data_IF_019650942760
#
_entry.id   IF_019650942760
#
_cell.length_a   1.000
_cell.length_b   1.000
_cell.length_c   1.000
_cell.angle_alpha   90.00
_cell.angle_beta   90.00
_cell.angle_gamma   90.00
#
_symmetry.space_group_name_H-M   'P 1'
#
loop_
_entity.id
_entity.type
_entity.pdbx_description
1 polymer ?
#
# COMPACT_ATOMS: atom_id res chain seq x y z
N UNK A 1 -44.84 20.08 -8.11
CA UNK A 1 -43.93 19.46 -7.16
C UNK A 1 -44.87 18.04 -6.50
N UNK A 2 -44.40 16.82 -5.87
CA UNK A 2 -45.16 16.30 -5.64
C UNK A 2 -45.24 16.40 -4.10
N UNK A 3 -46.29 16.20 -3.26
CA UNK A 3 -46.76 16.50 -1.92
C UNK A 3 -45.57 15.86 -1.25
N UNK A 4 -44.90 16.46 -0.17
CA UNK A 4 -44.01 15.69 0.71
C UNK A 4 -45.10 14.03 1.69
N UNK A 5 -44.35 13.16 1.37
CA UNK A 5 -45.45 11.93 2.05
C UNK A 5 -45.33 11.80 3.65
N UNK A 6 -45.72 11.35 4.38
CA UNK A 6 -46.28 11.33 5.96
C UNK A 6 -45.25 11.11 6.46
N UNK A 7 -44.06 10.37 5.66
CA UNK A 7 -42.84 9.74 6.46
C UNK A 7 -41.76 10.81 6.44
N UNK A 8 -41.83 11.76 5.15
CA UNK A 8 -41.27 12.74 5.70
C UNK A 8 -41.16 13.80 5.92
N UNK A 9 -42.77 13.90 6.18
CA UNK A 9 -43.25 15.07 7.16
C UNK A 9 -42.75 14.41 8.53
N UNK A 10 -42.84 13.10 8.98
CA UNK A 10 -42.83 12.61 10.61
C UNK A 10 -41.09 12.91 10.85
N UNK A 11 -40.31 12.53 9.60
CA UNK A 11 -39.07 12.89 9.99
C UNK A 11 -38.52 13.86 10.00
N UNK A 12 -38.94 15.04 9.94
CA UNK A 12 -38.68 16.57 9.65
C UNK A 12 -39.20 17.10 11.33
N UNK A 13 -40.37 16.23 11.71
CA UNK A 13 -40.61 16.38 13.36
C UNK A 13 -40.32 16.13 14.00
N UNK A 14 -39.53 15.30 13.58
CA UNK A 14 -38.45 13.93 14.97
C UNK A 14 -37.32 15.25 15.09
N UNK A 15 -37.29 16.18 14.50
CA UNK A 15 -35.73 16.84 14.76
C UNK A 15 -34.17 15.82 14.56
N UNK A 16 -34.04 15.21 14.08
CA UNK A 16 -33.46 13.96 13.95
C UNK A 16 -32.80 14.72 12.36
N UNK A 17 -31.75 14.24 11.96
CA UNK A 17 -30.80 13.74 12.91
C UNK A 17 -30.20 14.56 13.13
N UNK A 18 -29.25 14.91 14.58
CA UNK A 18 -27.92 15.80 15.10
C UNK A 18 -27.12 15.07 14.47
N UNK A 19 -25.90 15.18 13.34
CA UNK A 19 -25.01 14.94 12.91
C UNK A 19 -23.63 15.01 13.83
N UNK A 20 -22.71 14.54 14.04
CA UNK A 20 -20.95 14.88 14.49
C UNK A 20 -20.43 15.71 13.61
N UNK A 21 -20.19 17.37 13.97
CA UNK A 21 -19.22 18.31 12.90
C UNK A 21 -18.31 17.03 12.78
N UNK A 22 -17.56 16.80 11.15
CA UNK A 22 -16.63 16.22 10.71
C UNK A 22 -15.29 17.40 10.71
N UNK A 23 -14.39 16.55 10.93
CA UNK A 23 -12.77 17.78 10.83
C UNK A 23 -12.84 18.45 11.95
N UNK A 24 -11.83 19.43 12.07
CA UNK A 24 -11.25 20.50 12.90
C UNK A 24 -11.36 21.41 12.59
N UNK A 25 -11.84 22.43 13.66
CA UNK A 25 -11.78 23.98 13.27
C UNK A 25 -10.48 24.41 12.79
N UNK A 26 -10.35 25.90 12.80
CA UNK A 26 -8.80 26.52 13.04
C UNK A 26 -8.03 26.32 13.69
N UNK A 27 -6.60 26.22 13.85
CA UNK A 27 -5.68 25.84 15.13
C UNK A 27 -5.76 26.88 15.87
N UNK A 28 -6.26 28.55 15.44
CA UNK A 28 -6.65 28.77 16.58
C UNK A 28 -7.32 28.69 18.01
N UNK A 29 -8.42 28.22 17.20
CA UNK A 29 -9.37 27.45 18.43
C UNK A 29 -9.09 26.10 18.73
N UNK A 30 -8.97 25.57 18.11
CA UNK A 30 -8.03 23.79 18.54
C UNK A 30 -7.14 23.58 19.42
N UNK A 31 -6.03 24.71 19.18
CA UNK A 31 -5.41 24.93 19.97
C UNK A 31 -4.94 26.16 20.74
N UNK A 32 -5.53 26.72 21.33
CA UNK A 32 -5.55 27.80 22.05
C UNK A 32 -4.03 28.08 22.87
N UNK A 33 -3.41 29.65 22.62
CA UNK A 33 -2.14 29.47 22.74
C UNK A 33 -0.89 28.89 22.33
N UNK A 34 -1.46 27.89 21.67
CA UNK A 34 -0.20 27.09 21.07
C UNK A 34 0.62 27.39 19.61
N UNK A 35 1.76 27.68 19.81
CA UNK A 35 2.67 28.13 18.65
C UNK A 35 2.25 27.78 16.82
N UNK A 36 2.21 27.97 16.05
CA UNK A 36 2.03 27.50 15.23
C UNK A 36 3.14 26.57 14.68
N UNK A 37 2.82 25.26 13.99
CA UNK A 37 3.57 24.91 13.03
C UNK A 37 3.97 25.17 12.08
N UNK A 38 3.66 25.79 10.83
CA UNK A 38 4.10 26.51 9.74
C UNK A 38 4.87 27.63 9.98
N UNK A 39 5.20 28.02 11.41
CA UNK A 39 5.57 29.07 11.34
C UNK A 39 7.28 29.15 11.58
N UNK A 40 8.26 29.63 10.65
CA UNK A 40 9.27 29.22 10.94
C UNK A 40 10.40 29.80 12.23
N UNK A 41 10.01 30.03 12.77
CA UNK A 41 10.22 30.86 14.31
C UNK A 41 9.67 29.93 15.27
N UNK A 42 8.79 29.05 14.92
CA UNK A 42 8.26 28.28 16.21
C UNK A 42 9.02 27.32 16.59
N UNK A 43 8.87 26.87 17.71
CA UNK A 43 9.54 25.61 18.37
C UNK A 43 8.71 24.61 18.00
N UNK A 44 7.60 24.54 17.28
CA UNK A 44 6.89 23.61 16.89
C UNK A 44 6.96 23.34 15.10
N UNK A 45 7.68 24.10 14.89
CA UNK A 45 7.92 24.28 13.20
C UNK A 45 8.10 22.68 12.96
N UNK A 46 6.93 22.30 11.68
CA UNK A 46 6.82 21.35 10.86
C UNK A 46 6.37 21.58 9.27
N UNK A 47 7.52 20.93 8.35
CA UNK A 47 7.16 21.50 7.06
C UNK A 47 5.55 20.86 6.43
N UNK A 48 5.26 19.98 7.46
CA UNK A 48 4.00 18.75 6.64
C UNK A 48 2.58 19.70 7.33
N UNK A 49 2.97 20.54 7.45
CA UNK A 49 1.32 20.91 8.14
C UNK A 49 1.37 22.36 6.89
N UNK A 50 -0.23 22.59 6.68
CA UNK A 50 -0.53 23.37 5.63
C UNK A 50 -1.41 24.91 6.11
N UNK A 51 -0.68 26.03 5.97
CA UNK A 51 -0.94 27.18 6.69
C UNK A 51 -2.73 27.37 5.88
N UNK A 52 -3.23 27.30 5.27
CA UNK A 52 -4.64 27.22 4.61
C UNK A 52 -5.33 26.49 5.43
N UNK A 53 -5.24 25.37 5.96
CA UNK A 53 -6.05 24.29 6.89
C UNK A 53 -6.04 25.20 8.18
N UNK A 54 -4.54 25.47 8.36
CA UNK A 54 -4.49 26.20 9.79
C UNK A 54 -5.04 27.48 10.28
N UNK A 55 -5.60 27.91 8.88
CA UNK A 55 -6.12 29.37 9.51
C UNK A 55 -7.57 29.00 9.30
N UNK A 56 -8.19 27.86 8.13
CA UNK A 56 -9.69 28.04 7.72
C UNK A 56 -10.43 26.61 8.34
N UNK A 57 -9.60 25.38 9.15
CA UNK A 57 -9.57 24.19 9.78
C UNK A 57 -9.64 23.37 8.33
N UNK A 58 -9.68 22.04 8.87
CA UNK A 58 -9.29 20.48 8.26
C UNK A 58 -10.50 20.03 8.15
N UNK A 59 -11.54 19.75 7.87
CA UNK A 59 -12.67 18.86 7.18
C UNK A 59 -12.67 18.08 6.28
N UNK A 60 -11.28 17.40 5.61
CA UNK A 60 -11.09 16.69 5.03
C UNK A 60 -10.93 15.28 5.56
N UNK A 61 -11.39 14.03 4.59
CA UNK A 61 -11.78 12.86 5.06
C UNK A 61 -10.26 12.00 5.02
N UNK A 62 -9.91 12.49 6.02
CA UNK A 62 -8.41 12.23 6.52
C UNK A 62 -8.04 11.72 7.98
N UNK A 63 -7.27 10.55 8.50
CA UNK A 63 -7.26 10.31 10.05
C UNK A 63 -6.95 11.45 10.68
N UNK A 64 -6.81 11.77 12.11
CA UNK A 64 -7.16 12.27 12.80
C UNK A 64 -5.21 12.94 12.85
N UNK A 65 -4.34 12.16 12.90
CA UNK A 65 -2.92 12.00 12.61
C UNK A 65 -2.66 13.18 11.58
N UNK A 66 -3.20 13.53 10.40
CA UNK A 66 -3.16 13.63 9.47
C UNK A 66 -4.01 15.21 9.11
N UNK A 67 -4.46 15.68 10.18
CA UNK A 67 -5.22 16.92 10.43
C UNK A 67 -4.08 18.17 10.10
N UNK A 68 -4.45 18.55 9.24
CA UNK A 68 -3.91 20.88 8.96
C UNK A 68 -2.09 19.74 7.96
N UNK A 69 -1.94 18.43 7.46
CA UNK A 69 -1.14 18.34 6.61
C UNK A 69 -1.27 18.64 5.40
N UNK A 70 -0.64 18.43 5.05
CA UNK A 70 -0.10 19.00 2.94
C UNK A 70 -0.67 17.75 2.88
N UNK A 71 -1.02 17.48 1.18
CA UNK A 71 -1.62 16.47 0.41
C UNK A 71 -0.39 15.68 0.10
N UNK A 72 0.74 16.60 0.55
CA UNK A 72 2.23 15.58 -0.05
C UNK A 72 2.99 15.31 1.06
N UNK A 73 2.78 15.77 1.70
CA UNK A 73 3.26 15.11 3.42
C UNK A 73 2.39 13.80 3.75
N UNK A 74 0.95 13.69 3.48
CA UNK A 74 0.33 12.61 3.34
C UNK A 74 0.77 11.61 2.62
N UNK A 75 0.95 11.74 1.52
CA UNK A 75 1.23 10.87 0.84
C UNK A 75 2.45 10.37 0.64
N UNK A 76 3.47 11.12 0.83
CA UNK A 76 4.74 10.75 1.55
C UNK A 76 4.87 9.69 2.63
N UNK A 77 4.32 10.21 3.79
CA UNK A 77 4.14 9.19 5.22
C UNK A 77 3.36 8.13 4.47
N UNK A 78 2.28 7.86 3.96
CA UNK A 78 1.61 6.79 3.40
C UNK A 78 2.43 5.83 2.47
N UNK A 79 3.78 6.80 1.96
CA UNK A 79 4.16 5.64 0.98
C UNK A 79 5.57 5.22 1.62
N UNK A 80 6.03 6.08 2.85
CA UNK A 80 7.32 5.94 3.97
C UNK A 80 6.72 4.77 4.67
N UNK A 81 5.57 4.44 4.96
CA UNK A 81 5.13 3.36 5.58
C UNK A 81 5.00 2.01 5.22
N UNK A 82 4.90 2.07 3.70
CA UNK A 82 4.94 1.40 3.13
C UNK A 82 3.06 0.69 2.90
N UNK A 83 2.99 0.60 1.71
CA UNK A 83 1.58 0.05 1.13
C UNK A 83 1.66 -1.56 0.91
N UNK A 84 0.51 -1.76 1.35
CA UNK A 84 0.25 -3.34 0.84
C UNK A 84 0.63 -4.05 -0.83
N UNK A 85 0.83 -4.76 -0.82
CA UNK A 85 1.31 -5.43 -1.98
C UNK A 85 0.47 -6.17 -3.16
N UNK A 86 -0.67 -5.24 -2.98
CA UNK A 86 -1.56 -5.32 -4.02
C UNK A 86 -2.38 -4.18 -4.42
N UNK A 87 -2.64 -4.45 -6.15
CA UNK A 87 -3.12 -3.55 -7.12
C UNK A 87 -4.53 -3.62 -7.53
N UNK A 88 -5.22 -1.99 -7.38
CA UNK A 88 -7.07 -2.55 -7.89
C UNK A 88 -6.43 -2.00 -9.72
N UNK A 89 -7.09 -2.75 -10.21
CA UNK A 89 -7.81 -2.30 -11.49
C UNK A 89 -9.20 -2.20 -11.93
N UNK A 90 -9.49 -1.26 -12.85
CA UNK A 90 -11.19 -1.39 -12.99
C UNK A 90 -11.56 -1.04 -14.76
N UNK A 91 -12.28 -1.27 -15.25
CA UNK A 91 -12.83 -1.19 -16.79
C UNK A 91 -13.48 0.03 -16.55
N UNK A 92 -12.82 1.04 -17.18
CA UNK A 92 -13.93 2.20 -17.63
C UNK A 92 -14.66 2.57 -18.99
N UNK A 93 -15.43 2.04 -19.40
CA UNK A 93 -15.47 1.82 -20.74
C UNK A 93 -17.12 2.44 -21.04
N UNK A 94 -17.91 2.54 -19.68
CA UNK A 94 -19.27 2.91 -19.72
C UNK A 94 -19.81 3.87 -18.73
N UNK A 95 -18.83 4.74 -18.02
CA UNK A 95 -18.53 6.03 -17.14
C UNK A 95 -19.36 5.53 -15.81
N UNK A 96 -18.44 4.66 -15.05
CA UNK A 96 -18.57 3.60 -14.08
C UNK A 96 -18.66 4.96 -12.82
N UNK A 97 -19.71 4.93 -11.83
CA UNK A 97 -19.89 5.99 -11.40
C UNK A 97 -19.05 5.22 -9.36
N UNK A 98 -18.87 3.94 -9.83
CA UNK A 98 -18.28 3.18 -8.53
C UNK A 98 -17.09 3.73 -8.59
N UNK A 99 -16.27 3.55 -9.38
CA UNK A 99 -14.78 3.63 -9.42
C UNK A 99 -13.97 5.05 -8.55
N UNK A 100 -14.84 6.25 -8.17
CA UNK A 100 -14.41 6.94 -6.93
C UNK A 100 -14.68 6.24 -5.37
N UNK A 101 -15.70 5.30 -5.37
CA UNK A 101 -15.53 4.54 -4.27
C UNK A 101 -14.86 3.47 -4.44
N UNK A 102 -14.57 2.92 -5.16
CA UNK A 102 -13.25 2.26 -5.46
C UNK A 102 -11.59 2.86 -5.13
N UNK A 103 -11.47 3.45 -5.67
CA UNK A 103 -10.12 4.70 -5.12
C UNK A 103 -10.11 4.86 -3.80
N UNK A 104 -11.38 5.53 -3.22
CA UNK A 104 -11.43 5.41 -1.90
C UNK A 104 -10.98 4.62 -0.99
N UNK A 105 -11.86 2.86 -1.40
CA UNK A 105 -11.19 1.41 -0.47
C UNK A 105 -10.28 1.69 -0.58
N UNK A 106 -9.57 1.62 -1.56
CA UNK A 106 -8.36 1.08 -2.18
C UNK A 106 -7.46 2.30 -1.30
N UNK A 107 -7.47 3.71 -0.89
CA UNK A 107 -6.85 3.99 -0.09
C UNK A 107 -7.13 3.92 1.46
N UNK A 108 -8.08 3.38 1.88
CA UNK A 108 -8.47 2.98 3.29
C UNK A 108 -7.36 1.66 3.58
N UNK A 109 -7.29 0.85 2.24
CA UNK A 109 -6.75 -0.25 2.34
C UNK A 109 -5.14 -0.38 1.88
N UNK A 110 -4.91 1.13 1.84
CA UNK A 110 -3.10 0.89 1.44
C UNK A 110 -2.81 0.43 0.40
N UNK A 111 -3.90 0.08 -0.73
CA UNK A 111 -3.52 -0.25 -1.97
C UNK A 111 -2.64 0.24 -2.45
N UNK A 112 -1.42 -0.04 -3.10
CA UNK A 112 -0.22 -0.07 -3.31
C UNK A 112 -0.73 1.21 -4.93
N UNK A 113 -1.37 0.66 -5.65
CA UNK A 113 -2.15 1.55 -7.21
C UNK A 113 -3.24 0.68 -7.04
N UNK A 114 -3.69 1.86 -7.64
CA UNK A 114 -5.12 1.90 -8.69
C UNK A 114 -5.16 2.11 -10.13
N UNK A 115 -5.38 1.68 -11.04
CA UNK A 115 -5.54 1.55 -12.36
C UNK A 115 -6.89 1.51 -13.24
N UNK A 116 -7.06 2.79 -14.06
CA UNK A 116 -8.33 2.66 -14.82
C UNK A 116 -7.82 2.66 -16.15
N UNK A 117 -8.40 1.94 -16.62
CA UNK A 117 -8.78 1.43 -18.10
C UNK A 117 -9.42 1.75 -18.98
N UNK A 118 -9.30 2.29 -20.25
CA UNK A 118 -10.23 2.82 -20.82
C UNK A 118 -10.42 4.12 -21.01
N UNK A 119 -11.08 4.83 -22.28
CA UNK A 119 -10.98 6.11 -23.07
C UNK A 119 -11.39 7.34 -21.87
N UNK A 120 -12.49 6.48 -20.69
CA UNK A 120 -13.41 7.83 -20.10
C UNK A 120 -12.76 8.34 -19.23
N UNK A 121 -12.78 9.56 -19.07
CA UNK A 121 -13.03 10.64 -17.40
C UNK A 121 -13.75 10.00 -16.44
N UNK A 122 -13.38 9.33 -15.05
CA UNK A 122 -13.89 9.28 -14.50
C UNK A 122 -14.33 10.10 -12.68
N UNK A 123 -16.33 9.60 -12.55
CA UNK A 123 -16.12 10.57 -11.64
C UNK A 123 -15.70 10.21 -10.04
N UNK A 124 -14.88 11.94 -10.17
CA UNK A 124 -14.17 11.88 -7.88
C UNK A 124 -14.68 11.92 -7.00
N UNK A 125 -16.25 12.22 -7.32
CA UNK A 125 -16.98 12.52 -6.00
C UNK A 125 -16.98 11.65 -5.09
N UNK A 126 -17.06 10.35 -5.69
CA UNK A 126 -16.86 9.03 -4.75
C UNK A 126 -16.08 8.73 -4.18
N UNK A 127 -14.68 9.25 -4.56
CA UNK A 127 -13.70 9.52 -3.94
C UNK A 127 -13.25 10.23 -2.94
N UNK A 128 -14.00 11.35 -2.40
CA UNK A 128 -13.71 11.95 -1.37
C UNK A 128 -12.65 12.91 -1.51
N UNK A 129 -11.45 13.33 -2.14
CA UNK A 129 -10.45 13.32 -2.43
C UNK A 129 -9.04 12.25 -2.12
N UNK A 130 -9.58 11.23 -1.69
CA UNK A 130 -8.90 9.83 -1.70
C UNK A 130 -7.87 9.93 -2.73
N UNK A 131 -8.29 10.30 -4.01
CA UNK A 131 -7.39 10.05 -5.09
C UNK A 131 -5.88 10.97 -4.87
N UNK A 132 -6.11 11.95 -4.37
CA UNK A 132 -5.09 13.31 -3.55
C UNK A 132 -3.73 12.14 -3.02
N UNK A 133 -4.12 11.25 -2.48
CA UNK A 133 -3.00 10.42 -1.58
C UNK A 133 -3.34 9.40 -2.11
N UNK A 134 -3.60 8.66 -2.85
CA UNK A 134 -3.41 7.46 -3.93
C UNK A 134 -2.77 7.88 -4.96
N UNK A 135 -1.97 6.27 -5.24
CA UNK A 135 -1.63 6.22 -7.13
C UNK A 135 -2.06 5.46 -8.06
N UNK A 136 -2.94 6.83 -8.34
CA UNK A 136 -3.64 6.83 -10.09
C UNK A 136 -2.77 6.24 -11.25
N UNK A 137 -3.05 5.66 -12.04
CA UNK A 137 -2.46 5.39 -13.29
C UNK A 137 -3.75 5.24 -14.15
N UNK A 138 -4.01 5.77 -15.51
CA UNK A 138 -4.99 5.69 -16.49
C UNK A 138 -3.80 4.73 -17.83
N UNK A 139 -4.84 3.40 -18.38
CA UNK A 139 -4.53 2.69 -19.20
C UNK A 139 -5.23 2.62 -20.49
N UNK A 140 -4.81 2.74 -21.70
CA UNK A 140 -5.88 2.60 -22.73
C UNK A 140 -6.39 1.49 -22.96
N UNK A 141 -6.13 0.14 -22.84
CA UNK A 141 -6.45 -0.84 -22.59
C UNK A 141 -6.22 -1.71 -21.88
N UNK A 142 -7.06 -2.82 -21.19
CA UNK A 142 -6.07 -4.11 -20.84
C UNK A 142 -4.83 -4.59 -20.75
N UNK A 143 -4.71 -4.50 -22.77
CA UNK A 143 -3.19 -5.04 -22.64
C UNK A 143 -2.07 -4.38 -22.60
N UNK A 144 -2.27 -3.21 -22.45
CA UNK A 144 -1.20 -2.20 -21.96
C UNK A 144 -1.30 -2.34 -20.34
N UNK A 145 -2.29 -2.32 -19.52
CA UNK A 145 -1.94 -2.98 -18.23
C UNK A 145 -1.42 -3.68 -17.49
N UNK A 146 -1.62 -4.64 -18.23
CA UNK A 146 -0.96 -6.47 -18.48
C UNK A 146 0.24 -5.82 -19.05
N UNK A 147 0.65 -5.72 -19.97
CA UNK A 147 2.30 -5.63 -20.18
C UNK A 147 3.17 -4.65 -18.92
N UNK A 148 2.32 -3.39 -18.95
CA UNK A 148 3.22 -2.80 -17.29
C UNK A 148 2.97 -3.59 -16.19
N UNK A 149 1.91 -4.46 -15.82
CA UNK A 149 1.85 -4.88 -14.74
C UNK A 149 3.22 -5.94 -14.43
N UNK A 150 3.24 -6.71 -16.06
CA UNK A 150 4.35 -7.73 -15.76
C UNK A 150 6.02 -7.07 -15.53
N UNK A 151 6.09 -5.87 -16.51
CA UNK A 151 7.63 -4.84 -16.34
C UNK A 151 7.44 -4.72 -14.87
N UNK A 152 6.56 -4.32 -14.08
CA UNK A 152 6.87 -3.82 -12.94
C UNK A 152 7.12 -5.12 -12.07
N UNK A 153 6.41 -6.35 -12.32
CA UNK A 153 6.86 -7.42 -11.65
C UNK A 153 8.73 -8.09 -11.82
N UNK A 154 8.75 -7.42 -13.45
CA UNK A 154 10.22 -7.78 -13.45
C UNK A 154 11.28 -7.09 -12.92
N UNK A 155 10.65 -5.65 -12.72
CA UNK A 155 11.75 -5.43 -12.34
C UNK A 155 11.41 -5.02 -10.64
N UNK A 156 11.02 -5.56 -9.79
CA UNK A 156 10.63 -5.88 -8.52
C UNK A 156 11.83 -6.92 -8.39
N UNK A 157 11.73 -8.10 -9.23
CA UNK A 157 12.43 -8.97 -8.89
C UNK A 157 13.79 -8.62 -9.40
N UNK A 158 14.16 -7.75 -10.42
CA UNK A 158 15.56 -7.39 -10.79
C UNK A 158 16.35 -6.66 -10.08
N UNK A 159 15.33 -5.49 -8.95
CA UNK A 159 15.81 -5.10 -7.87
C UNK A 159 15.91 -5.93 -6.89
N UNK A 160 15.15 -6.58 -6.22
CA UNK A 160 15.43 -7.76 -4.97
C UNK A 160 16.90 -8.97 -5.77
N UNK A 161 17.14 -9.02 -6.60
CA UNK A 161 18.49 -9.57 -7.16
C UNK A 161 19.40 -9.19 -6.71
N UNK A 162 19.73 -7.26 -7.79
CA UNK A 162 20.60 -6.82 -7.15
C UNK A 162 20.80 -6.68 -5.76
N UNK A 163 20.22 -6.24 -4.85
CA UNK A 163 20.16 -6.16 -3.28
C UNK A 163 20.61 -7.49 -2.87
N UNK A 164 20.34 -8.51 -3.11
CA UNK A 164 20.85 -9.86 -3.14
C UNK A 164 22.48 -9.89 -3.31
N UNK A 165 22.99 -9.34 -4.45
CA UNK A 165 24.34 -9.45 -5.25
C UNK A 165 25.12 -8.52 -4.30
N UNK A 166 24.38 -7.30 -3.65
CA UNK A 166 25.03 -6.50 -2.50
C UNK A 166 25.54 -7.21 -1.43
N UNK A 167 24.51 -7.67 -0.63
CA UNK A 167 24.56 -8.71 0.39
C UNK A 167 25.42 -9.55 0.17
N UNK A 168 25.92 -9.99 -0.85
CA UNK A 168 26.28 -11.45 -0.68
C UNK A 168 28.23 -11.06 -1.29
N UNK A 169 27.85 -9.66 -1.79
CA UNK A 169 29.35 -9.03 -1.68
C UNK A 169 29.95 -8.52 -0.38
N UNK A 170 28.94 -8.07 0.42
CA UNK A 170 29.53 -7.36 1.63
C UNK A 170 29.68 -8.53 2.60
N UNK A 171 28.98 -9.62 2.67
CA UNK A 171 29.71 -11.37 3.60
C UNK A 171 31.03 -11.20 3.06
N UNK A 172 31.31 -11.85 1.48
CA UNK A 172 32.27 -12.00 0.99
C UNK A 172 33.76 -10.77 1.50
N UNK A 173 33.73 -9.56 1.12
CA UNK A 173 34.83 -8.91 2.08
C UNK A 173 34.68 -8.59 3.32
N UNK A 174 33.90 -9.10 3.81
CA UNK A 174 33.80 -8.98 5.38
C UNK A 174 34.89 -10.48 5.84
N UNK A 175 34.33 -11.79 5.13
CA UNK A 175 34.83 -12.54 5.36
C UNK A 175 36.11 -13.03 4.94
N UNK A 176 36.67 -11.84 3.94
CA UNK A 176 38.18 -12.32 2.92
C UNK A 176 38.75 -11.26 4.01
N UNK A 177 38.48 -10.44 4.85
CA UNK A 177 39.21 -9.65 5.76
C UNK A 177 39.15 -10.12 6.81
N UNK A 178 38.70 -10.62 7.20
CA UNK A 178 39.15 -11.91 8.70
C UNK A 178 39.96 -12.55 8.63
N UNK A 179 39.66 -13.99 7.15
CA UNK A 179 40.69 -14.35 6.89
C UNK A 179 42.33 -13.99 6.74
N UNK A 180 42.12 -13.06 6.19
CA UNK A 180 43.93 -11.84 6.03
C UNK A 180 44.55 -11.61 7.01
N UNK A 181 43.17 -11.31 8.21
CA UNK A 181 44.22 -10.60 9.60
C UNK A 181 44.35 -11.83 10.28
N UNK A 182 44.10 -13.48 10.19
CA UNK A 182 44.64 -14.21 10.76
C UNK A 182 46.08 -15.07 9.75
N UNK A 183 46.16 -14.78 9.05
CA UNK A 183 47.29 -15.10 7.87
C UNK A 183 48.41 -14.26 8.08
N UNK A 184 48.44 -13.00 8.80
CA UNK A 184 49.41 -11.98 8.72
C UNK A 184 50.01 -11.96 10.03
N UNK A 185 49.25 -13.12 11.25
CA UNK A 185 50.03 -12.69 12.56
C UNK A 185 50.96 -14.07 13.13
N UNK A 186 51.73 -14.65 11.88
CA UNK A 186 52.43 -15.88 11.40
C UNK A 186 53.90 -15.80 11.26
N UNK A 187 54.59 -14.75 11.47
CA UNK A 187 56.08 -14.64 11.67
C UNK A 187 56.44 -13.83 12.03
N UNK A 188 57.38 -13.59 12.98
CA UNK A 188 57.92 -12.75 14.50
C UNK A 188 58.19 -13.22 16.06
N UNK A 189 59.22 -13.55 16.10
CA UNK A 189 59.97 -13.78 16.92
C UNK A 189 59.76 -13.75 18.81
N UNK A 190 59.92 -14.40 19.74
CA UNK A 190 59.55 -14.85 21.15
C UNK A 190 59.82 -13.33 21.58
N UNK A 191 59.03 -12.72 22.25
CA UNK A 191 59.42 -11.49 23.05
C UNK A 191 58.47 -11.92 24.08
N UNK A 192 58.63 -12.32 25.42
CA UNK A 192 57.77 -12.13 26.77
C UNK A 192 57.98 -11.17 27.18
N UNK A 193 56.05 -10.31 26.91
CA UNK A 193 55.49 -9.89 28.79
C UNK A 193 54.09 -9.22 27.76
N UNK A 194 53.27 -9.81 28.86
CA UNK A 194 51.70 -9.01 28.80
C UNK A 194 50.99 -8.53 27.88
N UNK A 195 49.93 -9.43 27.30
CA UNK A 195 49.02 -8.76 26.36
C UNK A 195 47.44 -9.08 26.17
N UNK A 196 47.17 -9.04 27.51
CA UNK A 196 45.60 -9.66 27.96
C UNK A 196 44.70 -8.51 26.50
N UNK A 197 44.98 -7.48 26.64
CA UNK A 197 44.15 -6.43 25.92
C UNK A 197 43.91 -6.58 24.08
N UNK A 198 45.30 -7.65 23.72
CA UNK A 198 45.27 -8.20 21.84
C UNK A 198 44.49 -9.09 21.84
N UNK A 199 44.28 -9.74 23.12
CA UNK A 199 43.75 -11.55 22.69
C UNK A 199 41.65 -11.11 22.55
N UNK A 200 41.62 -9.94 23.52
CA UNK A 200 40.08 -9.80 23.99
C UNK A 200 39.47 -8.70 22.73
N UNK A 201 40.29 -7.65 21.85
CA UNK A 201 40.27 -6.98 20.59
C UNK A 201 39.93 -7.79 19.64
N UNK A 202 40.96 -8.88 19.37
CA UNK A 202 40.49 -10.20 17.99
C UNK A 202 39.52 -10.80 18.18
N UNK A 203 38.92 -11.26 18.99
CA UNK A 203 37.89 -12.26 19.56
C UNK A 203 36.60 -11.61 19.35
N UNK A 204 36.49 -10.11 19.79
CA UNK A 204 35.82 -8.86 19.28
C UNK A 204 35.36 -8.51 17.91
N UNK A 205 36.56 -8.63 17.26
CA UNK A 205 36.48 -8.57 16.01
C UNK A 205 36.32 -9.69 14.95
N UNK A 206 36.02 -10.45 15.61
CA UNK A 206 35.96 -12.27 15.20
C UNK A 206 34.52 -12.10 15.32
N UNK A 207 33.98 -11.90 16.67
CA UNK A 207 32.33 -11.76 17.07
C UNK A 207 31.83 -11.14 15.97
N UNK A 208 32.23 -9.96 15.90
CA UNK A 208 31.25 -8.91 14.96
C UNK A 208 31.96 -9.20 13.52
N UNK A 209 32.68 -9.85 12.91
CA UNK A 209 32.18 -10.81 11.27
C UNK A 209 31.19 -11.51 11.51
N UNK A 210 31.39 -12.27 12.41
CA UNK A 210 30.56 -13.57 12.26
C UNK A 210 29.00 -13.02 12.73
N UNK A 211 28.95 -11.84 13.46
CA UNK A 211 27.55 -11.43 13.16
C UNK A 211 27.07 -10.63 12.08
N UNK A 212 28.15 -9.69 11.02
CA UNK A 212 27.84 -9.62 9.90
C UNK A 212 27.24 -10.17 8.81
N UNK A 213 28.46 -11.38 8.76
CA UNK A 213 28.18 -12.40 7.90
C UNK A 213 27.01 -13.12 8.37
N UNK A 214 26.04 -13.19 9.07
CA UNK A 214 24.63 -13.87 9.37
C UNK A 214 23.79 -13.02 9.13
N UNK A 215 24.21 -11.72 9.40
CA UNK A 215 23.15 -10.35 8.71
C UNK A 215 23.06 -10.99 7.59
N UNK A 216 24.07 -10.95 6.96
CA UNK A 216 24.05 -10.58 5.42
C UNK A 216 23.47 -12.16 4.87
N UNK A 217 23.24 -12.91 5.50
CA UNK A 217 23.07 -14.67 5.32
C UNK A 217 21.39 -14.68 4.93
N UNK A 218 21.02 -13.81 6.40
CA UNK A 218 19.52 -13.38 6.71
C UNK A 218 19.34 -12.48 5.95
N UNK A 219 19.44 -11.77 5.02
CA UNK A 219 18.95 -10.58 3.92
C UNK A 219 19.37 -11.17 2.52
N UNK A 220 19.98 -11.80 2.83
CA UNK A 220 19.84 -13.02 0.97
C UNK A 220 18.66 -14.13 1.18
N UNK A 221 17.78 -14.50 2.44
CA UNK A 221 17.40 -15.35 2.55
C UNK A 221 15.60 -14.37 2.64
N UNK A 222 15.63 -13.81 3.21
CA UNK A 222 14.44 -12.36 3.37
C UNK A 222 14.39 -12.14 1.69
N UNK A 223 15.58 -12.31 0.62
CA UNK A 223 15.24 -11.55 -0.61
C UNK A 223 15.07 -12.44 -1.37
N UNK A 224 15.57 -13.96 -1.09
CA UNK A 224 14.99 -14.77 -1.83
C UNK A 224 13.10 -15.40 -1.52
N UNK A 225 12.53 -15.38 -0.71
CA UNK A 225 11.48 -15.43 0.03
C UNK A 225 10.31 -14.13 -1.07
N UNK A 226 11.30 -12.90 -1.21
CA UNK A 226 10.32 -11.90 -1.91
C UNK A 226 10.78 -12.31 -3.22
N UNK A 227 11.53 -12.90 -3.73
CA UNK A 227 11.12 -12.70 -5.16
C UNK A 227 10.31 -14.06 -5.70
N UNK A 228 10.17 -14.91 -4.78
CA UNK A 228 9.40 -15.93 -4.32
C UNK A 228 7.99 -15.72 -4.44
N UNK A 229 7.86 -14.84 -3.57
CA UNK A 229 6.24 -13.66 -3.68
C UNK A 229 5.99 -13.04 -4.98
N UNK A 230 7.04 -12.90 -5.46
CA UNK A 230 6.95 -11.28 -6.52
C UNK A 230 7.27 -12.76 -7.94
N UNK A 231 7.62 -13.62 -8.07
CA UNK A 231 7.33 -14.72 -8.77
C UNK A 231 6.08 -15.52 -8.90
N UNK A 232 5.62 -15.42 -7.89
CA UNK A 232 3.83 -16.06 -7.58
C UNK A 232 3.02 -14.85 -7.89
N UNK A 233 2.93 -13.94 -8.32
CA UNK A 233 2.18 -12.62 -8.49
C UNK A 233 1.09 -13.02 -9.68
N UNK A 234 -0.07 -12.27 -9.51
CA UNK A 234 -1.09 -13.00 -9.93
C UNK A 234 -2.55 -11.85 -10.41
N UNK A 235 -2.79 -11.92 -11.65
CA UNK A 235 -3.74 -10.90 -11.61
C UNK A 235 -4.97 -12.01 -11.99
N UNK A 236 -5.58 -10.93 -10.68
CA UNK A 236 -7.20 -11.87 -10.15
C UNK A 236 -8.25 -11.15 -10.72
N UNK A 237 -9.32 -11.40 -11.90
CA UNK A 237 -10.69 -11.02 -12.41
C UNK A 237 -11.54 -11.59 -11.16
N UNK A 238 -12.18 -10.29 -10.81
CA UNK A 238 -13.88 -10.33 -10.19
C UNK A 238 -14.97 -11.00 -10.90
N UNK A 239 -15.50 -11.97 -11.47
CA UNK A 239 -16.65 -11.95 -12.16
C UNK A 239 -17.52 -13.67 -11.65
N UNK A 240 -18.21 -13.80 -12.44
CA UNK A 240 -19.00 -14.75 -11.88
C UNK A 240 -19.48 -15.27 -13.39
N UNK A 241 -18.77 -16.33 -13.68
CA UNK A 241 -18.39 -16.67 -14.84
C UNK A 241 -18.20 -18.28 -14.36
N UNK A 242 -18.83 -19.39 -15.64
CA UNK A 242 -18.28 -20.85 -15.74
C UNK A 242 -17.08 -21.44 -15.16
N UNK A 243 -16.18 -21.86 -13.94
CA UNK A 243 -14.94 -22.06 -13.96
C UNK A 243 -14.40 -21.23 -12.97
N UNK A 244 -14.85 -19.75 -12.76
CA UNK A 244 -14.64 -19.25 -11.57
C UNK A 244 -14.53 -19.63 -10.09
N UNK A 245 -13.40 -19.37 -9.23
CA UNK A 245 -13.39 -19.78 -8.15
C UNK A 245 -14.02 -19.70 -6.66
N UNK A 246 -14.83 -20.06 -6.19
CA UNK A 246 -15.25 -18.78 -4.67
C UNK A 246 -14.48 -18.67 -3.98
N UNK A 247 -14.57 -16.91 -3.60
CA UNK A 247 -13.73 -15.99 -2.84
C UNK A 247 -13.40 -16.65 -1.60
N UNK A 248 -14.26 -17.40 -1.13
CA UNK A 248 -13.82 -17.35 0.43
C UNK A 248 -13.20 -18.61 0.53
N UNK A 249 -12.71 -19.42 -0.44
CA UNK A 249 -12.08 -20.60 -0.63
C UNK A 249 -10.72 -20.46 -0.99
N UNK A 250 -10.26 -19.17 -1.79
CA UNK A 250 -9.23 -18.73 -2.76
C UNK A 250 -8.68 -17.87 -1.77
N UNK A 251 -6.95 -18.66 -1.66
CA UNK A 251 -5.73 -18.14 -1.18
C UNK A 251 -4.96 -17.13 -2.41
N UNK A 252 -5.57 -15.84 -2.03
CA UNK A 252 -4.62 -14.71 -2.55
C UNK A 252 -3.21 -14.40 -2.52
N UNK A 253 -2.88 -14.68 -3.65
CA UNK A 253 -1.35 -14.37 -3.35
C UNK A 253 -1.03 -13.12 -3.00
N UNK A 254 0.66 -12.88 -2.09
CA UNK A 254 0.34 -11.73 -1.63
C UNK A 254 1.01 -10.62 -2.44
N UNK A 255 1.99 -10.87 -3.59
CA UNK A 255 1.33 -9.83 -4.88
C UNK A 255 0.49 -10.14 -6.01
N UNK A 256 -0.67 -9.33 -5.77
CA UNK A 256 -1.42 -9.13 -7.53
C UNK A 256 -2.10 -8.37 -7.41
N UNK A 257 -2.92 -8.15 -8.65
CA UNK A 257 -3.57 -7.10 -9.16
C UNK A 257 -5.16 -7.57 -9.46
N UNK A 258 -5.80 -6.87 -8.74
CA UNK A 258 -7.57 -7.00 -8.54
C UNK A 258 -7.85 -6.25 -9.65
N UNK A 259 -8.43 -7.14 -10.35
CA UNK A 259 -9.04 -6.46 -11.84
C UNK A 259 -10.96 -6.61 -11.55
N UNK A 260 -11.18 -5.77 -11.61
CA UNK A 260 -12.90 -5.27 -11.27
C UNK A 260 -13.56 -4.92 -13.29
N UNK A 261 -14.39 -5.13 -13.37
CA UNK A 261 -15.28 -4.77 -14.54
C UNK A 261 -15.84 -3.34 -14.30
N UNK A 262 -16.78 -2.92 -15.78
CA UNK A 262 -17.50 -2.22 -15.40
C UNK A 262 -19.11 -2.35 -14.69
N UNK A 263 -19.43 -1.65 -14.06
CA UNK A 263 -21.10 -1.80 -13.66
C UNK A 263 -21.87 -1.76 -14.96
N UNK A 264 -23.12 -2.79 -14.81
CA UNK A 264 -23.42 -3.54 -15.99
C UNK A 264 -23.18 -4.59 -16.81
N UNK A 265 -21.81 -4.34 -17.70
CA UNK A 265 -21.09 -4.84 -18.69
C UNK A 265 -20.42 -6.18 -17.72
N UNK A 266 -19.63 -5.98 -16.85
CA UNK A 266 -18.75 -6.78 -15.91
C UNK A 266 -17.29 -6.63 -16.94
N UNK A 267 -16.80 -7.92 -16.95
CA UNK A 267 -14.93 -7.29 -17.47
C UNK A 267 -15.84 -7.61 -18.98
N UNK A 268 -14.27 -7.54 -19.33
CA UNK A 268 -14.31 -7.15 -20.80
C UNK A 268 -13.88 -8.65 -21.32
N UNK A 269 -13.82 -9.52 -22.18
CA UNK A 269 -13.51 -10.68 -22.73
C UNK A 269 -11.98 -10.59 -22.49
N UNK A 270 -11.15 -9.72 -23.35
CA UNK A 270 -9.94 -9.62 -22.99
C UNK A 270 -9.30 -9.36 -21.52
N UNK A 271 -9.96 -9.08 -20.98
CA UNK A 271 -9.64 -8.69 -19.38
C UNK A 271 -9.79 -10.54 -18.72
N UNK A 272 -10.47 -10.97 -19.03
CA UNK A 272 -11.17 -12.78 -18.50
C UNK A 272 -9.70 -13.23 -19.27
N UNK A 273 -9.33 -13.19 -20.48
CA UNK A 273 -8.22 -13.76 -21.14
C UNK A 273 -7.02 -13.73 -20.80
N UNK A 274 -6.61 -12.22 -20.28
CA UNK A 274 -5.72 -11.76 -19.85
C UNK A 274 -5.34 -12.22 -17.86
N UNK A 275 -6.46 -12.36 -17.55
CA UNK A 275 -6.73 -12.70 -16.13
C UNK A 275 -6.03 -14.30 -15.82
N UNK A 276 -5.10 -14.63 -14.26
CA UNK A 276 -4.35 -15.54 -14.31
C UNK A 276 -5.95 -16.50 -13.37
N UNK A 277 -6.32 -15.74 -12.94
CA UNK A 277 -7.13 -16.71 -12.03
C UNK A 277 -8.70 -15.36 -12.33
N UNK A 278 -9.91 -16.35 -12.32
CA UNK A 278 -11.12 -15.62 -11.85
C UNK A 278 -11.59 -16.13 -10.44
N UNK A 279 -12.33 -15.11 -9.50
CA UNK A 279 -12.89 -15.28 -8.51
C UNK A 279 -14.23 -14.57 -8.54
N UNK A 280 -15.31 -15.10 -7.59
CA UNK A 280 -16.71 -14.79 -7.43
C UNK A 280 -16.54 -14.67 -6.03
N UNK A 281 -17.43 -13.98 -5.76
CA UNK A 281 -17.70 -13.45 -4.44
C UNK A 281 -19.50 -14.12 -4.17
N UNK A 282 -19.20 -15.39 -3.53
CA UNK A 282 -20.65 -15.91 -3.54
C UNK A 282 -21.94 -15.04 -3.03
N UNK A 283 -23.14 -15.85 -3.46
CA UNK A 283 -24.35 -14.69 -3.70
C UNK A 283 -25.12 -16.02 -3.49
N UNK A 284 -26.29 -15.42 -2.13
CA UNK A 284 -27.25 -16.74 -1.49
C UNK A 284 -28.94 -16.21 -2.04
N UNK A 285 -28.83 -14.72 -2.62
CA UNK A 285 -30.01 -13.45 -2.71
C UNK A 285 -30.36 -13.82 -4.04
N UNK A 286 -31.88 -13.18 -5.03
CA UNK A 286 -31.95 -13.06 -6.04
C UNK A 286 -31.39 -12.96 -7.42
N UNK A 287 -30.60 -11.83 -6.76
CA UNK A 287 -29.72 -10.76 -7.43
C UNK A 287 -28.63 -11.81 -8.11
N UNK A 288 -28.04 -11.21 -9.67
CA UNK A 288 -26.82 -11.94 -10.65
C UNK A 288 -25.66 -11.50 -9.76
N UNK A 289 -25.45 -10.00 -9.71
CA UNK A 289 -24.24 -9.59 -9.30
C UNK A 289 -24.66 -8.60 -8.39
N UNK A 290 -23.66 -8.01 -7.06
CA UNK A 290 -23.54 -7.18 -6.44
C UNK A 290 -23.38 -5.25 -6.97
N UNK A 291 -23.11 -4.83 -6.62
CA UNK A 291 -22.42 -3.32 -6.46
C UNK A 291 -20.88 -3.69 -6.96
N UNK A 292 -21.00 -2.99 -7.98
CA UNK A 292 -19.12 -3.29 -8.33
C UNK A 292 -18.36 -2.32 -7.24
N UNK A 293 -18.45 -1.48 -6.83
CA UNK A 293 -17.89 -0.43 -5.50
C UNK A 293 -18.12 -1.80 -4.77
N UNK A 294 -19.15 -2.46 -4.22
CA UNK A 294 -19.23 -3.01 -3.17
C UNK A 294 -18.68 -4.78 -3.22
N UNK A 295 -18.35 -5.01 -4.51
CA UNK A 295 -17.68 -6.22 -4.99
C UNK A 295 -16.36 -5.61 -4.64
N UNK A 296 -15.85 -4.64 -4.96
CA UNK A 296 -14.26 -4.51 -4.91
C UNK A 296 -14.20 -4.79 -3.33
N UNK A 297 -14.41 -3.59 -1.99
CA UNK A 297 -14.64 -3.46 -1.18
C UNK A 297 -14.12 -4.94 -0.13
N UNK A 298 -15.12 -5.84 -0.86
CA UNK A 298 -14.76 -7.63 -0.20
C UNK A 298 -13.69 -8.06 -0.36
N UNK A 299 -13.21 -8.01 -1.92
CA UNK A 299 -12.20 -8.57 -2.83
C UNK A 299 -11.01 -8.09 -1.83
N UNK A 300 -10.67 -6.58 -1.67
CA UNK A 300 -10.07 -6.02 -1.06
C UNK A 300 -9.49 -5.95 0.31
N UNK A 301 -10.73 -5.97 0.73
CA UNK A 301 -11.10 -6.71 2.33
C UNK A 301 -10.65 -8.11 2.67
N UNK A 302 -10.76 -8.93 1.95
CA UNK A 302 -10.27 -10.49 1.60
C UNK A 302 -8.98 -10.72 1.53
N UNK A 303 -8.35 -10.03 0.96
CA UNK A 303 -6.76 -9.86 0.74
C UNK A 303 -6.20 -9.46 2.46
N UNK A 304 -6.80 -8.23 2.55
CA UNK A 304 -6.11 -7.71 3.89
C UNK A 304 -6.40 -8.82 4.83
N UNK A 305 -7.97 -9.44 4.98
CA UNK A 305 -7.82 -10.52 6.05
C UNK A 305 -6.77 -11.80 5.77
N UNK A 306 -6.19 -11.76 4.65
CA UNK A 306 -5.28 -13.01 4.61
C UNK A 306 -3.73 -12.79 4.49
N UNK A 307 -3.50 -11.18 4.83
CA UNK A 307 -1.70 -10.86 4.40
C UNK A 307 -1.45 -9.66 5.47
N UNK A 308 -2.55 -8.58 5.87
CA UNK A 308 -2.61 -8.09 7.07
C UNK A 308 -2.62 -7.92 8.03
N UNK A 309 -1.91 -7.36 9.22
CA UNK A 309 -2.07 -7.17 10.75
C UNK A 309 -3.25 -6.30 11.10
N UNK A 310 -3.79 -6.85 12.04
CA UNK A 310 -4.82 -5.70 12.29
C UNK A 310 -4.35 -4.14 12.51
N UNK A 311 -4.80 -2.75 11.54
CA UNK A 311 -4.73 -1.83 12.41
C UNK A 311 -4.79 -1.54 13.22
N UNK A 312 -3.54 -1.18 14.18
CA UNK A 312 -3.76 -0.65 15.55
C UNK A 312 -4.07 1.05 15.88
#
# INVERSE_FOLDING_TARGET
MHAPNQISLAAKASGEPEFREVGLGPWAETHPGEPRPDDLASPNYDVRFDSALLDEGDRRNVLDRYRYWTVQAIKEDLDAHGRHDFEVAVENWTHDFNIGSMVRTANAFQAKRVHIVGPHKWNRKGALMTELYQHVEHHPSIAELVECWHNRIAGEIAAERARAGVAALKAHAIASAHNGAETGAGNGSEGIIGNSGATVSSHVSALNAVSAVAEATAEIAQVDARIKELEAARIIALDIIPGAVPMETYAFPKRCLLLFGAEGPGLSSKALELADDVVYISQFGSVRSINAGAAAAVAMHAWIAQHAATAA
#
